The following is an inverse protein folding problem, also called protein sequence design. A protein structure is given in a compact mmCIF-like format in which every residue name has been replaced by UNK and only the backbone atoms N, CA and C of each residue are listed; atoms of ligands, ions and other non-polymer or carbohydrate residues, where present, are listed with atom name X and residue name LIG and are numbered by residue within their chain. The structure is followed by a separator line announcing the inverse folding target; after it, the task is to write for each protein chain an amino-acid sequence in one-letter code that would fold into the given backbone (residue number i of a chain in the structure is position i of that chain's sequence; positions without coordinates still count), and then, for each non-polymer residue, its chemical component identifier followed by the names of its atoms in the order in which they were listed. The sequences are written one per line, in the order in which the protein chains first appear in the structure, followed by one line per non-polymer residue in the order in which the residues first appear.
data_IF_253525700044
#
_entry.id   IF_253525700044
#
_cell.length_a   1.000
_cell.length_b   1.000
_cell.length_c   1.000
_cell.angle_alpha   90.00
_cell.angle_beta   90.00
_cell.angle_gamma   90.00
#
_symmetry.space_group_name_H-M   'P 1'
#
loop_
_entity.id
_entity.type
_entity.pdbx_description
1 polymer ?
#
# COMPACT_ATOMS: atom_id res chain seq x y z
N UNK A 1 20.28 -47.30 -52.67
CA UNK A 1 21.03 -45.38 -52.91
C UNK A 1 19.50 -45.11 -52.46
N UNK A 2 19.35 -44.52 -51.31
CA UNK A 2 19.64 -42.56 -51.00
C UNK A 2 17.56 -42.54 -50.88
N UNK A 3 17.06 -42.39 -49.93
CA UNK A 3 17.33 -42.03 -48.56
C UNK A 3 17.69 -40.54 -48.68
N UNK A 4 16.75 -39.60 -49.22
CA UNK A 4 16.51 -37.89 -48.43
C UNK A 4 15.19 -37.43 -48.87
N UNK A 5 14.48 -36.95 -48.44
CA UNK A 5 14.39 -35.96 -47.65
C UNK A 5 12.90 -34.87 -47.28
N UNK A 6 12.28 -34.84 -46.49
CA UNK A 6 12.75 -34.14 -44.80
C UNK A 6 11.69 -33.75 -44.64
N UNK A 7 11.69 -34.30 -42.90
CA UNK A 7 10.52 -33.50 -42.57
C UNK A 7 8.82 -32.35 -42.55
N UNK A 8 7.99 -33.36 -42.91
CA UNK A 8 6.84 -32.46 -42.63
C UNK A 8 7.06 -31.88 -41.40
N UNK A 9 6.78 -30.22 -41.11
CA UNK A 9 6.70 -29.60 -40.56
C UNK A 9 5.78 -29.96 -39.24
N UNK A 10 6.03 -30.99 -38.57
CA UNK A 10 5.39 -31.01 -37.24
C UNK A 10 6.13 -29.73 -36.27
N UNK A 11 5.65 -28.57 -36.66
CA UNK A 11 5.71 -27.05 -35.67
C UNK A 11 5.19 -27.97 -34.54
N UNK A 12 5.56 -28.52 -33.84
CA UNK A 12 5.43 -28.39 -32.31
C UNK A 12 4.97 -27.63 -32.05
N UNK A 13 3.80 -26.72 -32.17
CA UNK A 13 3.39 -25.74 -30.99
C UNK A 13 3.21 -26.28 -29.56
N UNK A 14 4.58 -26.21 -28.74
CA UNK A 14 4.27 -26.05 -27.41
C UNK A 14 3.72 -25.06 -27.04
N UNK A 15 2.87 -24.67 -27.32
CA UNK A 15 1.96 -23.34 -26.31
C UNK A 15 2.68 -23.28 -25.08
N UNK A 16 4.29 -23.10 -24.33
CA UNK A 16 4.42 -22.74 -23.09
C UNK A 16 3.16 -22.63 -22.37
N UNK A 17 2.46 -23.12 -21.80
CA UNK A 17 0.84 -22.63 -20.69
C UNK A 17 1.82 -22.10 -19.54
N UNK A 18 1.67 -20.82 -19.52
CA UNK A 18 2.19 -19.77 -18.52
C UNK A 18 0.90 -19.74 -17.62
N UNK A 19 1.58 -20.79 -16.64
CA UNK A 19 0.50 -20.03 -15.09
C UNK A 19 0.61 -18.88 -14.67
N UNK A 20 0.03 -17.99 -14.66
CA UNK A 20 0.39 -16.59 -14.25
C UNK A 20 -0.61 -16.32 -12.47
N UNK A 21 0.06 -16.08 -11.47
CA UNK A 21 0.07 -15.94 -10.38
C UNK A 21 -0.75 -14.15 -10.01
N UNK A 22 -1.81 -14.09 -9.47
CA UNK A 22 -2.63 -12.74 -9.42
C UNK A 22 -2.02 -12.57 -7.26
N UNK A 23 -1.28 -11.90 -7.21
CA UNK A 23 -1.55 -11.15 -5.63
C UNK A 23 -1.85 -9.94 -5.30
N UNK A 24 -2.20 -9.42 -4.36
CA UNK A 24 -2.26 -7.96 -3.62
C UNK A 24 -1.49 -7.95 -2.72
N UNK A 25 -0.62 -6.91 -3.19
CA UNK A 25 0.04 -6.42 -2.10
C UNK A 25 -0.23 -4.86 -1.18
N UNK A 26 -0.80 -4.73 0.02
CA UNK A 26 -0.63 -3.29 0.69
C UNK A 26 0.63 -2.78 0.66
N UNK A 27 0.18 -1.65 0.69
CA UNK A 27 1.64 -0.74 0.82
C UNK A 27 1.33 0.69 1.36
N UNK A 28 1.64 1.28 2.12
CA UNK A 28 1.79 2.12 3.41
C UNK A 28 2.03 4.08 2.62
N UNK A 29 1.20 4.54 2.36
CA UNK A 29 1.57 6.06 1.83
C UNK A 29 1.60 7.01 2.99
N UNK A 30 1.69 8.51 3.30
CA UNK A 30 2.07 8.81 4.40
C UNK A 30 0.26 8.92 4.97
N UNK A 31 -0.49 8.77 4.63
CA UNK A 31 -2.04 8.98 4.48
C UNK A 31 -2.82 7.43 4.55
N UNK A 32 -2.46 6.68 3.94
CA UNK A 32 -3.50 5.82 3.41
C UNK A 32 -2.61 4.37 3.11
N UNK A 33 -3.41 3.25 2.94
CA UNK A 33 -2.90 2.23 2.40
C UNK A 33 -3.26 2.04 1.15
N UNK A 34 -2.36 1.47 0.07
CA UNK A 34 -2.82 1.14 -1.30
C UNK A 34 -2.75 -0.01 -1.41
N UNK A 35 -3.87 -0.75 -2.28
CA UNK A 35 -3.96 -1.90 -2.33
C UNK A 35 -3.50 -2.14 -4.42
N UNK A 36 -2.32 -3.37 -4.15
CA UNK A 36 -1.95 -3.06 -5.79
C UNK A 36 -1.70 -4.59 -5.83
N UNK A 37 -2.49 -4.60 -7.08
CA UNK A 37 -2.42 -5.98 -8.05
C UNK A 37 -1.10 -6.24 -8.64
N UNK A 38 -0.37 -7.46 -8.38
CA UNK A 38 0.56 -7.92 -9.03
C UNK A 38 0.43 -9.52 -9.91
N UNK A 39 0.70 -9.25 -10.93
CA UNK A 39 0.47 -10.50 -11.81
C UNK A 39 2.09 -11.00 -12.03
N UNK A 40 2.50 -12.21 -11.97
CA UNK A 40 3.75 -12.85 -12.04
C UNK A 40 3.18 -14.22 -12.63
N UNK A 41 4.49 -14.46 -13.54
CA UNK A 41 4.43 -16.01 -13.80
C UNK A 41 4.85 -17.16 -12.54
N UNK A 42 3.94 -17.88 -12.89
CA UNK A 42 4.82 -18.70 -11.62
C UNK A 42 6.33 -19.30 -11.78
N UNK A 43 6.48 -19.42 -13.31
CA UNK A 43 7.90 -19.75 -12.87
C UNK A 43 9.00 -18.58 -12.75
N UNK A 44 8.41 -17.39 -12.33
CA UNK A 44 9.33 -16.72 -11.65
C UNK A 44 8.64 -16.19 -10.35
N UNK A 45 7.82 -17.12 -9.55
CA UNK A 45 7.82 -17.23 -7.85
C UNK A 45 8.50 -18.19 -7.44
N UNK A 46 9.96 -17.39 -6.74
CA UNK A 46 10.82 -17.86 -5.77
C UNK A 46 9.68 -18.45 -4.47
N UNK A 47 9.73 -19.96 -4.39
CA UNK A 47 9.14 -19.89 -3.00
C UNK A 47 10.42 -19.33 -1.76
N UNK A 48 10.05 -18.49 -0.88
CA UNK A 48 11.34 -18.29 -0.02
C UNK A 48 11.23 -18.94 0.94
N UNK A 49 12.22 -19.81 1.20
CA UNK A 49 11.98 -21.08 2.18
C UNK A 49 12.00 -19.81 3.02
N UNK A 50 11.50 -21.13 4.54
CA UNK A 50 10.21 -20.39 5.88
C UNK A 50 11.55 -20.53 6.37
N UNK A 51 12.92 -19.08 6.24
CA UNK A 51 13.66 -18.41 7.22
C UNK A 51 12.79 -17.46 8.02
N UNK A 52 12.53 -17.78 8.98
CA UNK A 52 11.99 -17.03 9.82
C UNK A 52 12.53 -15.72 10.83
N UNK A 53 13.49 -15.62 9.96
CA UNK A 53 14.67 -14.85 9.99
C UNK A 53 14.35 -13.50 9.17
N UNK A 54 13.63 -13.92 8.01
CA UNK A 54 13.35 -12.84 6.82
C UNK A 54 12.08 -12.21 7.25
N UNK A 55 12.66 -10.61 7.94
CA UNK A 55 11.32 -10.33 8.13
C UNK A 55 10.44 -9.73 7.25
N UNK A 56 10.54 -9.43 5.99
CA UNK A 56 9.48 -9.40 4.91
C UNK A 56 8.49 -10.46 4.56
N UNK A 57 9.37 -11.84 4.84
CA UNK A 57 8.60 -12.74 4.85
C UNK A 57 7.56 -13.06 6.31
N UNK A 58 7.76 -12.54 6.84
CA UNK A 58 7.00 -13.01 8.42
C UNK A 58 5.72 -11.76 8.37
N UNK A 59 6.19 -10.67 7.72
CA UNK A 59 5.51 -9.93 7.37
C UNK A 59 4.36 -9.71 6.60
N UNK A 60 4.73 -10.19 5.76
CA UNK A 60 4.04 -10.65 4.11
C UNK A 60 3.02 -12.12 4.37
N UNK A 61 3.52 -12.97 5.71
CA UNK A 61 2.37 -14.10 6.04
C UNK A 61 1.65 -13.48 7.41
N UNK A 62 1.78 -12.57 7.99
CA UNK A 62 0.85 -12.25 8.65
C UNK A 62 -0.21 -11.14 8.37
N UNK A 63 0.14 -10.13 7.50
CA UNK A 63 -0.67 -9.56 6.35
C UNK A 63 -1.54 -10.41 5.59
N UNK A 64 -1.09 -11.42 4.74
CA UNK A 64 -2.04 -12.08 3.42
C UNK A 64 -3.42 -12.65 4.07
N UNK A 65 -4.01 -13.12 5.40
CA UNK A 65 -5.00 -13.33 5.53
C UNK A 65 -5.76 -12.24 5.97
N UNK A 66 -5.36 -10.97 6.52
CA UNK A 66 -6.23 -9.72 6.90
C UNK A 66 -6.48 -9.03 5.09
N UNK A 67 -5.90 -9.23 4.42
CA UNK A 67 -5.53 -8.73 3.20
C UNK A 67 -6.93 -9.10 2.59
N UNK A 68 -6.88 -10.34 2.50
CA UNK A 68 -7.82 -11.61 2.05
C UNK A 68 -8.95 -11.59 2.52
N UNK A 69 -9.26 -11.15 3.39
CA UNK A 69 -10.46 -10.86 4.27
C UNK A 69 -11.45 -9.62 4.11
N UNK A 70 -10.49 -8.50 4.10
CA UNK A 70 -10.54 -7.38 3.58
C UNK A 70 -11.51 -7.42 2.32
N UNK A 71 -10.37 -7.91 1.52
CA UNK A 71 -11.03 -7.31 0.09
C UNK A 71 -11.91 -8.55 -0.60
N UNK A 72 -12.11 -9.95 0.13
CA UNK A 72 -12.62 -10.94 -0.68
C UNK A 72 -13.91 -11.49 0.15
N UNK A 73 -13.84 -10.65 1.55
CA UNK A 73 -15.25 -11.30 3.03
C UNK A 73 -15.56 -10.04 2.92
N UNK A 74 -15.08 -9.28 3.49
CA UNK A 74 -15.77 -7.91 4.40
C UNK A 74 -16.37 -6.66 3.18
N UNK A 75 -15.48 -5.97 2.39
CA UNK A 75 -16.06 -5.39 1.25
C UNK A 75 -17.09 -5.66 0.27
N UNK A 76 -17.03 -6.83 0.02
CA UNK A 76 -18.55 -7.02 -0.93
C UNK A 76 -19.47 -7.34 -0.27
N UNK A 77 -19.23 -8.26 1.43
CA UNK A 77 -20.61 -8.14 2.25
C UNK A 77 -21.04 -6.66 2.29
N UNK A 78 -20.39 -6.01 2.75
CA UNK A 78 -20.90 -4.35 2.67
C UNK A 78 -22.02 -4.34 1.37
N UNK A 79 -20.68 -3.94 0.41
CA UNK A 79 -21.42 -3.52 -0.67
C UNK A 79 -22.71 -3.94 -0.86
N UNK A 80 -23.19 -5.48 -0.94
CA UNK A 80 -24.00 -6.52 -1.10
C UNK A 80 -25.40 -6.10 0.22
N UNK A 81 -25.05 -5.55 1.02
CA UNK A 81 -25.70 -4.87 2.30
C UNK A 81 -26.18 -4.42 2.25
N UNK A 82 -25.27 -3.13 1.83
CA UNK A 82 -25.78 -1.71 1.37
C UNK A 82 -27.15 -1.91 0.13
N UNK A 83 -26.69 -2.23 -0.59
CA UNK A 83 -27.99 -2.91 -1.98
C UNK A 83 -29.09 -3.57 -1.59
N UNK A 84 -29.16 -4.28 -0.69
CA UNK A 84 -30.18 -4.79 0.19
C UNK A 84 -30.90 -4.22 0.88
N UNK A 85 -30.03 -3.09 1.81
CA UNK A 85 -30.94 -1.97 2.71
C UNK A 85 -31.66 -1.21 1.63
N UNK A 86 -30.49 -0.86 -0.05
CA UNK A 86 -31.61 0.28 -0.78
C UNK A 86 -33.24 -0.73 -1.41
N UNK A 87 -32.95 -1.93 -1.78
CA UNK A 87 -34.19 -2.75 -2.21
C UNK A 87 -35.40 -2.61 -1.14
N UNK A 88 -34.82 -2.42 0.40
CA UNK A 88 -35.58 -2.87 1.63
C UNK A 88 -36.60 -1.06 1.53
N UNK A 89 -35.21 -0.05 1.17
CA UNK A 89 -35.74 1.34 1.23
C UNK A 89 -37.19 1.52 0.37
N UNK A 90 -36.64 0.93 -1.17
CA UNK A 90 -37.95 0.93 -2.19
C UNK A 90 -38.99 0.51 -1.63
N UNK A 91 -38.95 -1.22 -1.51
CA UNK A 91 -40.54 -1.32 -0.79
C UNK A 91 -40.91 -1.38 0.35
N UNK A 92 -40.49 -0.84 0.94
CA UNK A 92 -40.88 0.07 2.16
C UNK A 92 -41.46 1.33 1.83
N UNK A 93 -41.46 1.82 0.73
CA UNK A 93 -42.03 2.68 0.05
C UNK A 93 -42.75 2.78 -1.01
N UNK A 94 -43.47 1.74 -1.60
CA UNK A 94 -43.94 1.04 -1.79
C UNK A 94 -45.56 0.75 -1.28
N UNK A 95 -45.14 -0.13 -0.36
CA UNK A 95 -46.07 -0.39 0.62
C UNK A 95 -46.54 0.47 1.83
N UNK A 96 -46.06 1.83 2.11
CA UNK A 96 -46.21 3.41 2.24
C UNK A 96 -47.29 3.88 1.52
N UNK A 97 -47.35 3.79 0.39
CA UNK A 97 -47.88 4.17 -0.73
C UNK A 97 -49.42 3.63 -0.87
N UNK A 98 -49.60 2.40 -0.41
CA UNK A 98 -50.68 1.61 -0.57
C UNK A 98 -51.27 1.30 0.15
N UNK A 99 -52.30 1.46 0.39
CA UNK A 99 -53.73 1.51 1.30
C UNK A 99 -53.96 -0.16 2.38
N UNK A 100 -53.53 -0.77 1.27
CA UNK A 100 -53.48 -2.47 1.42
C UNK A 100 -52.38 -2.75 1.83
N UNK A 101 -51.03 -2.43 2.12
CA UNK A 101 -50.04 -2.95 2.38
C UNK A 101 -49.36 -2.23 3.45
N UNK A 102 -49.56 -0.61 3.83
CA UNK A 102 -49.27 0.55 4.73
C UNK A 102 -48.66 -0.31 6.40
N UNK A 103 -49.73 -1.33 6.44
CA UNK A 103 -49.27 -2.03 7.69
C UNK A 103 -48.47 -2.80 7.44
N UNK A 104 -47.71 -3.18 6.51
CA UNK A 104 -46.02 -3.66 6.32
C UNK A 104 -45.33 -2.73 6.96
N UNK A 105 -45.41 -1.71 6.58
CA UNK A 105 -44.28 -0.35 6.91
C UNK A 105 -43.36 -0.77 7.59
N UNK A 106 -43.87 -0.95 8.94
CA UNK A 106 -42.83 -1.21 10.50
C UNK A 106 -42.18 -2.76 10.02
N UNK A 107 -42.47 -3.59 9.40
CA UNK A 107 -41.64 -4.71 9.51
C UNK A 107 -40.07 -3.76 8.76
N UNK A 108 -40.80 -3.53 7.39
CA UNK A 108 -39.30 -3.06 6.73
C UNK A 108 -38.72 -2.06 7.22
N UNK A 109 -38.82 -1.09 8.27
CA UNK A 109 -38.33 -0.11 9.11
C UNK A 109 -37.52 -0.97 9.61
N UNK A 110 -38.49 -2.04 10.31
CA UNK A 110 -37.10 -2.87 11.71
C UNK A 110 -36.11 -3.61 10.51
N UNK A 111 -36.41 -3.75 9.35
CA UNK A 111 -35.61 -4.72 8.55
C UNK A 111 -34.38 -4.21 8.15
N UNK A 112 -34.63 -2.66 7.64
CA UNK A 112 -33.76 -1.63 7.44
C UNK A 112 -32.78 -1.53 8.58
N UNK A 113 -33.07 -1.25 9.56
CA UNK A 113 -32.41 -0.71 11.07
C UNK A 113 -31.42 -2.28 11.14
N UNK A 114 -32.15 -3.66 11.49
CA UNK A 114 -31.03 -4.63 11.26
C UNK A 114 -30.10 -4.92 10.62
N UNK A 115 -30.55 -4.37 9.20
CA UNK A 115 -29.50 -4.46 8.13
C UNK A 115 -28.73 -3.39 8.32
N UNK A 116 -28.38 -2.31 8.81
CA UNK A 116 -27.85 -1.06 9.25
C UNK A 116 -26.91 -1.42 10.43
N UNK A 117 -27.54 -1.87 11.72
CA UNK A 117 -26.80 -2.32 12.50
C UNK A 117 -25.55 -3.41 12.09
N UNK A 118 -25.96 -4.41 10.95
CA UNK A 118 -24.91 -5.21 10.43
C UNK A 118 -23.24 -4.65 9.68
N UNK A 119 -24.02 -3.66 8.70
CA UNK A 119 -22.94 -2.36 7.85
C UNK A 119 -22.15 -1.96 9.11
N UNK A 120 -22.75 -1.52 10.19
CA UNK A 120 -21.94 -0.39 10.87
C UNK A 120 -20.76 -1.23 11.50
N UNK A 121 -21.72 -2.52 11.88
CA UNK A 121 -20.20 -3.83 12.57
C UNK A 121 -19.67 -4.04 11.66
N UNK A 122 -19.81 -4.81 10.34
CA UNK A 122 -19.13 -5.04 9.23
C UNK A 122 -18.06 -4.24 8.76
N UNK A 123 -18.33 -2.15 8.88
CA UNK A 123 -17.23 -1.63 8.84
C UNK A 123 -16.71 -0.86 10.02
N UNK A 124 -16.91 -1.15 11.33
CA UNK A 124 -15.89 -1.26 12.19
C UNK A 124 -14.93 -2.46 12.25
N UNK A 125 -15.27 -3.54 12.01
CA UNK A 125 -14.13 -4.70 11.44
C UNK A 125 -13.19 -4.23 10.76
N UNK A 126 -13.71 -3.65 9.35
CA UNK A 126 -12.67 -3.22 8.59
C UNK A 126 -12.05 -2.15 8.72
N UNK A 127 -12.37 -1.37 9.89
CA UNK A 127 -11.16 -0.30 10.27
C UNK A 127 -10.39 -0.92 11.42
N UNK A 128 -10.61 -2.02 11.49
CA UNK A 128 -10.11 -2.90 12.91
C UNK A 128 -8.52 -3.67 11.31
N UNK A 129 -9.53 -4.10 10.97
CA UNK A 129 -8.38 -4.40 10.36
C UNK A 129 -7.59 -3.83 8.97
N UNK A 130 -7.75 -2.53 9.01
CA UNK A 130 -6.96 -1.53 8.34
C UNK A 130 -6.14 -0.92 8.86
N UNK A 131 -6.74 -0.79 10.54
CA UNK A 131 -5.36 -0.45 11.29
C UNK A 131 -4.11 -1.37 11.71
N UNK A 132 -4.95 -2.81 12.10
CA UNK A 132 -3.34 -3.80 11.61
C UNK A 132 -3.02 -3.54 10.35
N UNK A 133 -3.05 -3.90 9.83
CA UNK A 133 -2.06 -3.70 8.43
C UNK A 133 -1.74 -2.52 8.43
N UNK A 134 -1.94 -1.33 8.52
CA UNK A 134 -1.07 -0.15 8.67
C UNK A 134 0.17 -0.02 9.51
N UNK A 135 -0.76 -0.52 10.80
CA UNK A 135 1.20 -0.89 11.93
C UNK A 135 1.77 -1.62 11.54
N UNK A 136 1.35 -2.85 10.68
CA UNK A 136 2.90 -3.72 10.89
C UNK A 136 3.07 -3.12 9.44
N UNK A 137 2.94 -2.27 8.48
CA UNK A 137 3.46 -1.54 7.54
C UNK A 137 4.30 -0.50 7.90
N UNK A 138 3.99 0.45 8.91
CA UNK A 138 4.85 1.33 9.68
C UNK A 138 6.02 0.60 10.10
N UNK A 139 5.69 -0.63 11.49
CA UNK A 139 6.67 -1.12 11.93
C UNK A 139 7.85 -1.83 10.78
N UNK A 140 7.29 -2.35 9.12
CA UNK A 140 7.92 -2.60 8.45
C UNK A 140 8.80 -1.34 7.76
N UNK A 141 8.08 -0.47 7.58
CA UNK A 141 9.08 1.18 7.12
C UNK A 141 10.01 1.45 8.40
N UNK A 142 9.99 1.34 9.26
CA UNK A 142 10.53 1.51 10.52
C UNK A 142 11.82 0.72 10.77
N UNK A 143 11.43 -0.42 10.97
CA UNK A 143 12.71 -1.70 10.96
C UNK A 143 13.48 -1.24 9.58
N UNK A 144 12.94 -1.35 8.01
CA UNK A 144 13.78 -1.38 7.01
C UNK A 144 14.81 0.60 7.33
N UNK A 145 14.61 1.61 7.81
CA UNK A 145 15.08 2.56 7.85
C UNK A 145 16.35 2.39 8.93
N UNK A 146 17.26 3.33 8.04
CA UNK A 146 18.50 2.95 8.38
C UNK A 146 18.94 4.20 9.37
N UNK A 147 17.76 5.06 9.49
CA UNK A 147 17.72 6.25 10.52
C UNK A 147 18.17 5.70 12.05
N UNK A 148 19.63 5.97 12.15
CA UNK A 148 19.92 5.85 13.09
C UNK A 148 19.23 6.15 14.70
N UNK A 149 18.76 5.72 15.41
CA UNK A 149 17.90 5.77 16.65
C UNK A 149 18.89 7.33 17.48
N UNK A 150 19.73 6.82 17.64
CA UNK A 150 20.76 7.82 18.30
C UNK A 150 20.30 9.70 17.78
N UNK A 151 20.25 9.71 16.75
CA UNK A 151 19.70 10.87 15.83
C UNK A 151 18.03 11.32 16.60
N UNK A 152 17.52 10.63 17.39
CA UNK A 152 16.13 10.81 17.17
C UNK A 152 16.03 11.45 18.96
N UNK A 153 17.23 10.96 19.62
CA UNK A 153 17.24 11.02 21.60
C UNK A 153 18.16 11.85 21.33
N UNK A 154 19.28 12.46 20.55
CA UNK A 154 20.29 13.39 20.82
C UNK A 154 19.27 14.67 20.63
N UNK A 155 19.99 15.40 21.98
CA UNK A 155 19.42 17.15 21.47
C UNK A 155 20.59 17.26 20.17
N UNK A 156 19.85 17.22 19.22
CA UNK A 156 20.86 17.81 17.77
C UNK A 156 20.39 19.21 17.82
N UNK A 157 21.39 19.95 18.49
CA UNK A 157 21.75 21.29 18.41
C UNK A 157 21.99 21.53 16.77
N UNK A 158 21.25 21.40 16.04
CA UNK A 158 21.48 21.81 14.55
C UNK A 158 21.32 23.62 14.31
N UNK A 159 21.19 24.04 15.50
CA UNK A 159 21.48 25.74 15.38
C UNK A 159 23.05 25.92 15.73
N UNK A 160 23.95 25.07 16.58
CA UNK A 160 25.08 25.45 16.55
C UNK A 160 25.72 24.46 15.81
N UNK A 161 25.60 23.00 15.34
CA UNK A 161 25.93 22.80 14.22
C UNK A 161 26.09 23.79 12.59
N UNK A 162 24.79 24.54 13.05
CA UNK A 162 25.01 25.56 11.27
C UNK A 162 25.51 26.36 11.69
N UNK A 163 25.50 26.98 12.69
CA UNK A 163 26.60 28.18 13.58
C UNK A 163 27.93 27.99 12.92
N UNK A 164 28.82 26.88 13.36
CA UNK A 164 29.89 26.15 13.11
C UNK A 164 30.25 26.01 11.23
N UNK A 165 29.04 25.40 10.96
CA UNK A 165 29.70 26.06 8.99
C UNK A 165 29.34 27.09 8.83
N UNK A 166 28.48 28.33 9.03
CA UNK A 166 28.24 29.31 8.50
C UNK A 166 29.59 30.10 8.77
N UNK A 167 30.07 30.25 9.48
CA UNK A 167 31.30 30.56 10.41
C UNK A 167 32.82 30.36 9.45
N UNK A 168 32.76 28.66 9.50
CA UNK A 168 33.32 28.05 8.41
C UNK A 168 33.38 28.54 7.13
N UNK A 169 32.33 28.65 6.52
CA UNK A 169 31.91 29.49 5.36
C UNK A 169 32.60 30.36 4.71
N UNK A 170 32.42 31.75 5.83
CA UNK A 170 32.57 32.55 6.21
C UNK A 170 34.06 33.02 5.76
N UNK A 171 34.64 32.25 6.62
CA UNK A 171 36.13 32.26 6.22
C UNK A 171 36.82 31.95 5.80
N UNK A 172 36.62 30.81 4.63
CA UNK A 172 36.80 29.96 3.36
C UNK A 172 36.57 32.00 2.57
N UNK A 173 35.26 31.97 2.12
CA UNK A 173 34.75 33.21 1.40
C UNK A 173 36.34 33.89 1.89
N UNK A 174 36.25 34.42 3.05
CA UNK A 174 37.57 35.78 3.43
C UNK A 174 38.61 35.42 2.72
N UNK A 175 39.13 33.82 3.07
CA UNK A 175 40.53 33.63 2.41
C UNK A 175 39.58 33.58 1.14
N UNK A 176 39.46 33.37 0.31
CA UNK A 176 39.34 33.28 -1.02
C UNK A 176 39.15 34.63 -1.80
N UNK A 177 38.76 35.48 -1.17
CA UNK A 177 38.98 36.88 -1.37
C UNK A 177 39.47 37.81 -1.19
N UNK A 178 40.45 37.26 -0.10
CA UNK A 178 41.97 37.77 -0.09
C UNK A 178 43.07 37.07 -1.10
N UNK A 179 42.53 36.07 -1.59
CA UNK A 179 43.54 35.74 -2.49
C UNK A 179 43.39 35.83 -4.04
N UNK A 180 41.90 36.92 -4.35
CA UNK A 180 41.91 37.40 -5.36
C UNK A 180 42.38 38.96 -5.67
N UNK A 181 42.06 39.70 -3.79
CA UNK A 181 42.44 41.00 -4.03
C UNK A 181 44.12 41.29 -4.00
N UNK A 182 44.54 39.82 -3.71
CA UNK A 182 46.30 40.04 -3.65
C UNK A 182 46.81 39.42 -5.07
N UNK A 183 46.16 38.90 -5.91
CA UNK A 183 46.63 38.93 -7.41
C UNK A 183 46.22 39.85 -8.26
N UNK A 184 45.21 40.96 -7.90
CA UNK A 184 44.75 41.92 -8.63
C UNK A 184 45.46 43.12 -8.23
N UNK A 185 46.17 43.20 -6.83
CA UNK A 185 47.08 44.08 -7.01
C UNK A 185 48.37 43.91 -7.04
N UNK A 186 49.02 42.46 -7.53
CA UNK A 186 49.97 42.28 -7.76
C UNK A 186 50.60 42.20 -9.12
N UNK A 187 49.44 42.92 -10.17
CA UNK A 187 49.13 43.31 -11.65
C UNK A 187 49.65 44.55 -12.05
N UNK A 188 50.51 44.88 -12.13
CA UNK A 188 51.45 45.68 -12.70
C UNK A 188 50.34 47.33 -12.97
N UNK A 189 50.31 48.18 -12.73
CA UNK A 189 49.63 49.12 -13.58
C UNK A 189 50.33 49.65 -14.71
N UNK A 190 49.53 49.75 -15.36
CA UNK A 190 50.27 50.49 -17.14
C UNK A 190 49.52 51.77 -16.74
#
# INVERSE_FOLDING_TARGET
MERQMVNSDRQQLTSITTWKVKTIHPTITETEIQFHDITVDLQQVHLIKSDLNNYDYTNTRRLAPLVKTLLFEINPKIASLVEKKNQLHRLRNLAASSEIFHSQTPLYDRAINQVQLIIDQAETLRQECLKFIRETLIERELVKSDIDTNLVDLPLDFASQYQLIQEKYQLWKEEVQAYFELKDSSLPKN
#
